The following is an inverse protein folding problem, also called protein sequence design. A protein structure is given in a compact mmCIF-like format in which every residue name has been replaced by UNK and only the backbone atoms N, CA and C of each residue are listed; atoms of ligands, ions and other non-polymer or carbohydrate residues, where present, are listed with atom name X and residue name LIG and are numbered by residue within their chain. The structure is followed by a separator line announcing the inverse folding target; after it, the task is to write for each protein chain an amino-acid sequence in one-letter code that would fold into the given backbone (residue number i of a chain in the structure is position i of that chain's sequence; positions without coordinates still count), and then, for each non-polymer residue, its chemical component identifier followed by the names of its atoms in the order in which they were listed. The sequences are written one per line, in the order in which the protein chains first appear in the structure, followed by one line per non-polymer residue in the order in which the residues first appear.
data_IF_416956253736
#
_entry.id   IF_416956253736
#
_cell.length_a   1.000
_cell.length_b   1.000
_cell.length_c   1.000
_cell.angle_alpha   90.00
_cell.angle_beta   90.00
_cell.angle_gamma   90.00
#
_symmetry.space_group_name_H-M   'P 1'
#
loop_
_entity.id
_entity.type
_entity.pdbx_description
1 polymer ?
#
# COMPACT_ATOMS: atom_id res chain seq x y z
N UNK A 1 4.70 -11.66 6.25
CA UNK A 1 3.71 -10.62 6.30
C UNK A 1 3.45 -10.45 5.49
N UNK A 2 2.06 -9.63 5.30
CA UNK A 2 1.11 -9.07 4.45
C UNK A 2 0.76 -7.82 4.33
N UNK A 3 0.55 -7.30 3.03
CA UNK A 3 0.90 -5.77 3.16
C UNK A 3 0.16 -5.60 2.09
N UNK A 4 -0.57 -4.37 1.88
CA UNK A 4 -1.33 -3.74 0.77
C UNK A 4 -0.52 -2.49 0.57
N UNK A 5 -0.03 -2.49 -1.09
CA UNK A 5 0.76 -0.93 -1.17
C UNK A 5 -0.07 -0.42 -2.42
N UNK A 6 -0.61 1.12 -2.01
CA UNK A 6 -1.19 2.26 -2.71
C UNK A 6 -0.22 2.68 -3.68
N UNK A 7 0.22 2.49 -5.10
CA UNK A 7 1.11 3.06 -5.37
C UNK A 7 0.77 3.26 -6.81
N UNK A 8 1.54 3.58 -8.18
CA UNK A 8 1.94 2.98 -9.77
C UNK A 8 3.13 2.23 -9.57
N UNK A 9 3.06 1.55 -10.64
CA UNK A 9 3.38 0.38 -11.02
C UNK A 9 5.03 0.64 -10.63
N UNK A 10 5.17 1.61 -11.04
CA UNK A 10 7.27 2.45 -10.72
C UNK A 10 7.58 2.57 -9.68
N UNK A 11 6.50 3.25 -8.63
CA UNK A 11 6.88 3.18 -7.10
C UNK A 11 6.51 2.04 -6.35
N UNK A 12 5.77 0.85 -6.70
CA UNK A 12 5.48 -0.41 -6.50
C UNK A 12 6.98 -1.30 -6.79
N UNK A 13 7.69 -1.16 -7.37
CA UNK A 13 8.67 -1.67 -8.23
C UNK A 13 9.91 -1.57 -7.43
N UNK A 14 9.73 -0.55 -6.93
CA UNK A 14 11.15 0.50 -6.11
C UNK A 14 10.77 -0.43 -4.91
N UNK A 15 9.70 -0.56 -4.36
CA UNK A 15 9.46 -1.20 -2.98
C UNK A 15 9.06 -2.55 -2.57
N UNK A 16 8.57 -2.81 -3.68
CA UNK A 16 8.86 -4.96 -3.67
C UNK A 16 10.03 -5.38 -3.00
N UNK A 17 11.33 -5.43 -3.80
CA UNK A 17 12.12 -5.81 -3.31
C UNK A 17 12.52 -5.52 -1.97
N UNK A 18 12.68 -4.08 -1.49
CA UNK A 18 12.67 -4.21 -0.01
C UNK A 18 11.87 -4.80 1.09
N UNK A 19 10.33 -4.49 0.85
CA UNK A 19 9.75 -5.65 1.32
C UNK A 19 9.50 -6.96 1.69
N UNK A 20 9.89 -7.68 0.32
CA UNK A 20 10.30 -9.01 0.72
C UNK A 20 11.66 -9.36 1.61
N UNK A 21 12.26 -8.24 1.49
CA UNK A 21 13.96 -8.35 2.73
C UNK A 21 12.96 -8.01 3.94
N UNK A 22 12.09 -7.40 4.11
CA UNK A 22 11.36 -7.15 5.86
C UNK A 22 10.60 -8.39 6.28
N UNK A 23 10.66 -9.74 5.21
CA UNK A 23 9.73 -10.67 5.23
C UNK A 23 8.12 -10.43 4.81
N UNK A 24 8.14 -9.66 4.35
CA UNK A 24 6.60 -9.28 3.25
C UNK A 24 6.54 -9.96 2.76
N UNK A 25 5.49 -11.28 2.50
CA UNK A 25 5.53 -12.46 0.82
C UNK A 25 4.26 -12.23 0.50
N UNK A 26 3.44 -11.47 1.10
CA UNK A 26 2.01 -11.27 0.27
C UNK A 26 1.79 -10.23 -0.14
N UNK A 27 2.25 -9.70 -1.01
CA UNK A 27 1.82 -7.93 -1.75
C UNK A 27 0.61 -8.04 -2.11
N UNK A 28 -0.38 -6.99 -1.70
CA UNK A 28 -1.39 -7.04 -2.67
C UNK A 28 -1.29 -5.23 -3.13
N UNK A 29 -0.81 -5.08 -4.07
CA UNK A 29 -0.58 -3.71 -5.37
C UNK A 29 -1.99 -3.39 -5.88
N UNK A 30 -2.55 -2.07 -5.47
CA UNK A 30 -3.72 -1.28 -5.74
C UNK A 30 -2.66 -0.28 -6.52
N UNK A 31 -3.05 -0.45 -7.96
CA UNK A 31 -3.05 0.49 -8.80
C UNK A 31 -3.40 1.75 -8.82
N UNK A 32 -2.43 3.12 -8.44
CA UNK A 32 -3.50 4.49 -8.21
C UNK A 32 -3.40 5.39 -10.43
N UNK A 33 -3.24 4.60 -11.18
CA UNK A 33 -3.52 5.06 -12.44
C UNK A 33 -4.71 4.52 -12.92
N UNK A 34 -5.30 3.20 -12.58
CA UNK A 34 -6.35 2.15 -12.84
C UNK A 34 -7.60 2.69 -12.24
N UNK A 35 -8.15 3.69 -13.15
CA UNK A 35 -10.01 4.24 -12.70
C UNK A 35 -10.67 2.73 -13.03
N UNK A 36 -10.35 1.49 -13.03
CA UNK A 36 -11.15 0.60 -12.95
C UNK A 36 -12.03 0.48 -11.43
N UNK A 37 -12.92 -0.46 -11.53
CA UNK A 37 -13.45 -1.42 -10.70
C UNK A 37 -13.17 -2.20 -9.20
N UNK A 38 -11.80 -1.69 -9.07
CA UNK A 38 -10.82 -2.24 -8.10
C UNK A 38 -11.20 -1.41 -6.90
N UNK A 39 -12.02 -0.36 -6.49
CA UNK A 39 -12.51 0.04 -5.49
C UNK A 39 -13.04 -0.22 -4.78
N UNK A 40 -13.96 -1.35 -4.54
CA UNK A 40 -14.69 -2.11 -3.30
C UNK A 40 -13.82 -3.25 -3.30
N UNK A 41 -12.79 -4.04 -4.30
CA UNK A 41 -12.27 -5.19 -3.88
C UNK A 41 -10.79 -4.63 -3.43
N UNK A 42 -10.18 -3.75 -3.19
CA UNK A 42 -9.21 -2.98 -2.80
C UNK A 42 -9.06 -2.33 -0.96
N UNK A 43 -11.23 -2.01 -0.92
CA UNK A 43 -11.50 -1.89 0.12
C UNK A 43 -11.93 -3.10 1.19
N UNK A 44 -11.99 -4.24 0.66
CA UNK A 44 -12.16 -4.93 0.83
C UNK A 44 -11.43 -5.93 1.21
N UNK A 45 -10.37 -5.98 1.19
CA UNK A 45 -8.75 -6.68 1.18
C UNK A 45 -7.82 -5.96 2.77
N UNK A 46 -8.43 -4.70 2.88
CA UNK A 46 -8.18 -3.68 3.80
C UNK A 46 -7.96 -4.94 5.10
N UNK A 47 -9.01 -5.41 5.77
CA UNK A 47 -9.28 -6.41 7.01
C UNK A 47 -8.31 -7.43 7.00
N UNK A 48 -7.78 -7.72 6.02
CA UNK A 48 -6.61 -8.98 5.71
C UNK A 48 -5.55 -8.57 5.57
N UNK A 49 -5.28 -7.80 5.62
CA UNK A 49 -2.99 -7.06 5.68
C UNK A 49 -3.20 -6.66 6.78
N UNK A 50 -1.67 -6.95 7.30
CA UNK A 50 -0.99 -6.69 8.23
C UNK A 50 -0.84 -4.76 8.58
N UNK A 51 -0.31 -4.44 7.79
CA UNK A 51 -0.39 -2.73 7.01
C UNK A 51 -0.46 -2.39 5.54
N UNK A 52 -0.33 -1.09 5.36
CA UNK A 52 -0.54 -0.39 4.12
C UNK A 52 0.65 0.62 4.29
N UNK A 53 0.63 0.39 2.85
CA UNK A 53 1.80 1.27 2.35
C UNK A 53 1.58 2.71 1.27
N UNK A 54 1.38 3.60 1.88
CA UNK A 54 1.11 4.41 0.53
C UNK A 54 2.29 4.99 -0.01
N UNK A 55 2.56 5.19 -1.27
CA UNK A 55 2.74 5.63 -2.31
C UNK A 55 3.42 7.29 -2.64
N UNK A 56 4.41 8.12 -2.92
CA UNK A 56 4.51 9.28 -2.78
C UNK A 56 3.56 10.22 -4.01
N UNK A 57 3.25 8.84 -5.09
CA UNK A 57 2.21 8.87 -6.22
C UNK A 57 0.59 8.58 -5.82
N UNK A 58 0.62 8.04 -4.47
CA UNK A 58 -0.95 7.87 -4.72
C UNK A 58 -2.08 9.00 -3.92
N UNK A 59 -1.66 10.31 -4.18
CA UNK A 59 -2.49 11.38 -3.87
C UNK A 59 -3.49 12.01 -4.54
N UNK A 60 -3.99 10.94 -6.07
CA UNK A 60 -5.07 11.68 -6.83
C UNK A 60 -6.12 10.50 -6.74
N UNK A 61 -6.01 9.57 -5.95
CA UNK A 61 -7.69 8.77 -6.14
C UNK A 61 -8.29 8.81 -4.99
N UNK A 62 -9.64 8.74 -5.56
CA UNK A 62 -10.90 8.95 -4.72
C UNK A 62 -11.05 8.06 -3.49
N UNK A 63 -10.45 6.76 -4.09
CA UNK A 63 -11.03 5.51 -2.83
C UNK A 63 -9.62 5.10 -2.00
N UNK A 64 -8.63 6.07 -1.78
CA UNK A 64 -7.57 6.24 -0.66
C UNK A 64 -8.28 6.95 0.69
N UNK A 65 -8.95 7.41 0.18
CA UNK A 65 -9.76 7.82 1.34
C UNK A 65 -10.39 7.06 2.18
N UNK A 66 -11.39 6.43 1.67
CA UNK A 66 -12.17 5.17 2.39
C UNK A 66 -10.93 4.20 3.01
N UNK A 67 -9.90 3.55 2.09
CA UNK A 67 -8.77 2.58 2.50
C UNK A 67 -8.52 2.92 3.29
N UNK A 68 -8.05 4.90 4.08
CA UNK A 68 -7.52 5.24 5.12
C UNK A 68 -8.38 5.17 5.82
N UNK A 69 -9.28 4.96 5.78
CA UNK A 69 -10.80 5.32 7.15
C UNK A 69 -10.97 3.84 7.59
N UNK A 70 -11.06 2.68 6.51
CA UNK A 70 -11.21 1.28 6.96
C UNK A 70 -10.24 0.86 7.60
N UNK A 71 -8.78 0.93 7.39
CA UNK A 71 -7.50 1.03 7.90
C UNK A 71 -7.63 1.36 9.47
N UNK A 72 -8.00 2.87 9.42
CA UNK A 72 -8.02 3.03 10.42
C UNK A 72 -9.09 2.94 11.40
N UNK A 73 -10.20 2.23 11.17
CA UNK A 73 -11.23 1.87 12.23
C UNK A 73 -11.35 0.65 12.76
N UNK A 74 -9.94 0.08 11.67
CA UNK A 74 -9.73 -1.24 12.32
C UNK A 74 -8.17 -1.52 12.73
N UNK A 75 -7.60 -0.03 12.81
CA UNK A 75 -6.20 -0.33 13.57
C UNK A 75 -5.02 -0.82 12.82
N UNK A 76 -5.39 -0.91 12.03
CA UNK A 76 -4.18 -1.44 10.74
C UNK A 76 -3.30 -0.17 10.82
N UNK A 77 -1.96 -0.15 10.57
CA UNK A 77 -0.97 0.45 10.64
C UNK A 77 -0.73 1.33 9.33
N UNK A 78 -0.90 2.80 9.08
CA UNK A 78 -0.71 3.09 7.60
C UNK A 78 1.16 3.30 7.87
N UNK A 79 1.63 3.18 6.58
CA UNK A 79 2.80 3.53 6.13
C UNK A 79 3.42 4.28 5.02
N UNK A 80 4.17 5.11 5.13
CA UNK A 80 4.79 6.04 3.79
C UNK A 80 5.73 5.40 3.40
N UNK A 81 5.96 5.45 1.90
CA UNK A 81 6.61 4.54 0.96
C UNK A 81 8.30 5.27 1.43
N UNK A 82 8.19 6.59 1.96
CA UNK A 82 10.00 7.14 2.66
C UNK A 82 10.01 5.84 3.75
N UNK A 83 9.58 5.30 4.50
CA UNK A 83 9.95 4.62 5.53
C UNK A 83 10.03 3.15 5.36
N UNK A 84 10.14 3.32 3.56
CA UNK A 84 10.60 1.79 3.27
C UNK A 84 11.76 1.88 1.89
N UNK A 85 12.40 3.45 1.90
CA UNK A 85 13.10 3.43 0.63
C UNK A 85 13.95 3.85 1.50
N UNK A 86 14.15 4.57 2.61
CA UNK A 86 15.16 4.97 3.47
C UNK A 86 16.23 4.32 4.11
N UNK A 87 16.02 3.26 4.13
CA UNK A 87 17.04 2.14 4.36
C UNK A 87 18.56 2.17 3.32
N UNK A 88 18.52 2.95 2.57
CA UNK A 88 19.96 2.70 1.54
C UNK A 88 20.50 3.45 2.26
N UNK A 89 20.84 4.28 2.93
CA UNK A 89 21.87 5.10 3.49
C UNK A 89 22.40 4.54 5.12
N UNK A 90 22.86 3.57 4.89
CA UNK A 90 24.19 2.89 5.85
C UNK A 90 25.73 2.31 5.22
#
# INVERSE_FOLDING_TARGET
MSAMVLSDADGFALMAKPLEKYGVTNIHFCSVKEKMDTDATAIAFVPFVDFIIIGKDAGGTSHIETILQEAKERRIPVLSESCILEEKIK
#
